data_IF_281499061328
#
_entry.id   IF_281499061328
#
_cell.length_a   1.000
_cell.length_b   1.000
_cell.length_c   1.000
_cell.angle_alpha   90.00
_cell.angle_beta   90.00
_cell.angle_gamma   90.00
#
_symmetry.space_group_name_H-M   'P 1'
#
loop_
_entity.id
_entity.type
_entity.pdbx_description
1 polymer ?
#
# COMPACT_ATOMS: atom_id res chain seq x y z
N UNK A 1 10.16 -36.68 28.52
CA UNK A 1 10.55 -36.02 27.19
C UNK A 1 9.00 -36.60 26.22
N UNK A 2 8.37 -35.82 25.60
CA UNK A 2 7.44 -36.30 24.87
C UNK A 2 7.42 -36.35 23.98
N UNK A 3 7.43 -37.75 22.29
CA UNK A 3 7.87 -37.55 21.54
C UNK A 3 7.11 -36.44 20.45
N UNK A 4 7.83 -35.69 20.09
CA UNK A 4 6.72 -34.44 18.83
C UNK A 4 6.32 -35.08 18.24
N UNK A 5 4.76 -35.35 18.09
CA UNK A 5 3.73 -36.15 17.55
C UNK A 5 3.47 -35.84 16.15
N UNK A 6 4.95 -36.52 14.92
CA UNK A 6 5.07 -36.38 13.84
C UNK A 6 3.36 -36.53 13.22
N UNK A 7 2.89 -35.76 11.79
CA UNK A 7 2.26 -36.34 11.55
C UNK A 7 2.62 -36.97 10.02
N UNK A 8 1.67 -37.87 9.97
CA UNK A 8 2.32 -39.26 8.89
C UNK A 8 1.20 -39.13 7.99
N UNK A 9 1.26 -38.84 7.02
CA UNK A 9 0.54 -39.15 5.32
C UNK A 9 0.49 -40.73 5.08
N UNK A 10 0.06 -41.77 5.11
CA UNK A 10 0.40 -43.26 5.00
C UNK A 10 -1.25 -42.91 3.66
N UNK A 11 -0.32 -43.29 2.89
CA UNK A 11 -1.65 -44.06 1.84
C UNK A 11 -1.22 -45.48 1.49
N UNK A 12 -2.56 -46.58 1.33
CA UNK A 12 -2.45 -47.77 1.38
C UNK A 12 -3.18 -47.54 -0.01
N UNK A 13 -2.68 -48.82 -0.73
CA UNK A 13 -3.08 -49.18 -2.52
C UNK A 13 -3.04 -50.57 -1.98
N UNK A 14 -4.54 -51.70 -2.56
CA UNK A 14 -3.70 -53.67 -2.18
C UNK A 14 -4.08 -53.34 -3.80
N UNK A 15 -2.94 -54.22 -4.22
CA UNK A 15 -2.93 -54.72 -4.92
C UNK A 15 -3.15 -56.48 -5.77
N UNK A 16 -4.08 -56.12 -5.91
CA UNK A 16 -5.52 -57.41 -6.15
C UNK A 16 -4.72 -58.97 -6.67
N UNK A 17 -3.54 -58.91 -7.50
CA UNK A 17 -3.44 -60.20 -8.02
C UNK A 17 -2.58 -61.24 -7.31
N UNK A 18 -1.77 -60.46 -5.99
CA UNK A 18 -1.29 -61.47 -4.95
C UNK A 18 -1.75 -61.16 -3.43
N UNK A 19 -2.89 -60.51 -3.64
CA UNK A 19 -3.40 -59.86 -2.04
C UNK A 19 -2.57 -59.48 -0.98
N UNK A 20 -1.31 -58.57 -1.89
CA UNK A 20 0.03 -57.63 -0.58
C UNK A 20 -0.91 -56.54 -1.01
N UNK A 21 -0.81 -55.81 0.37
CA UNK A 21 -1.43 -54.78 0.91
C UNK A 21 0.52 -53.78 0.87
N UNK A 22 0.29 -52.84 -0.17
CA UNK A 22 1.57 -51.90 -0.22
C UNK A 22 0.95 -50.70 0.52
N UNK A 23 1.85 -49.97 1.63
CA UNK A 23 1.50 -48.85 2.00
C UNK A 23 2.78 -47.87 1.72
N UNK A 24 2.76 -46.96 1.57
CA UNK A 24 3.21 -45.65 1.62
C UNK A 24 3.28 -44.91 2.91
N UNK A 25 4.15 -44.29 3.76
CA UNK A 25 4.05 -43.89 4.83
C UNK A 25 5.11 -42.58 4.27
N UNK A 26 4.64 -40.96 4.18
CA UNK A 26 5.83 -40.39 4.33
C UNK A 26 5.48 -39.00 5.29
N UNK A 27 6.41 -38.65 6.56
CA UNK A 27 6.76 -37.77 7.24
C UNK A 27 6.09 -36.32 6.51
N UNK A 28 4.91 -35.67 7.15
CA UNK A 28 4.90 -34.63 6.69
C UNK A 28 6.33 -33.46 6.75
N UNK A 29 6.28 -33.30 7.93
CA UNK A 29 7.68 -32.51 8.58
C UNK A 29 8.72 -32.31 7.27
N UNK A 30 9.25 -33.61 6.52
CA UNK A 30 10.08 -33.16 5.49
C UNK A 30 9.43 -32.35 3.97
N UNK A 31 8.18 -32.28 3.82
CA UNK A 31 7.76 -31.30 3.16
C UNK A 31 7.24 -29.81 3.68
N UNK A 32 7.62 -29.47 4.80
CA UNK A 32 6.94 -28.16 5.55
C UNK A 32 7.96 -27.65 5.46
N UNK A 33 9.17 -27.89 5.83
CA UNK A 33 10.20 -27.69 6.18
C UNK A 33 10.52 -26.51 5.17
N UNK A 34 11.15 -27.14 3.74
CA UNK A 34 11.00 -26.25 2.53
C UNK A 34 10.01 -24.88 2.29
N UNK A 35 8.74 -24.87 2.82
CA UNK A 35 7.37 -24.43 2.84
C UNK A 35 7.62 -23.11 3.80
N UNK A 36 7.92 -23.29 5.08
CA UNK A 36 8.43 -22.87 5.80
C UNK A 36 9.44 -21.49 5.58
N UNK A 37 10.38 -21.87 5.11
CA UNK A 37 11.55 -20.51 4.40
C UNK A 37 10.71 -19.75 3.22
N UNK A 38 9.97 -20.56 2.80
CA UNK A 38 8.96 -19.70 1.45
C UNK A 38 8.16 -18.99 2.09
N UNK A 39 7.55 -19.66 3.10
CA UNK A 39 6.58 -18.68 3.83
C UNK A 39 6.76 -17.11 4.27
N UNK A 40 8.34 -17.78 5.13
CA UNK A 40 8.72 -16.39 5.73
C UNK A 40 9.63 -15.09 4.50
N UNK A 41 9.88 -15.74 3.53
CA UNK A 41 9.97 -14.82 2.55
C UNK A 41 8.87 -13.97 1.71
N UNK A 42 8.27 -14.55 1.89
CA UNK A 42 6.68 -13.99 1.18
C UNK A 42 6.33 -13.36 2.05
N UNK A 43 5.92 -13.30 3.42
CA UNK A 43 5.85 -12.62 3.96
C UNK A 43 6.94 -10.91 4.24
N UNK A 44 7.92 -11.79 4.60
CA UNK A 44 8.76 -10.42 4.70
C UNK A 44 8.59 -9.40 3.26
N UNK A 45 8.78 -10.00 1.70
CA UNK A 45 8.24 -9.35 1.01
C UNK A 45 7.20 -8.31 0.43
N UNK A 46 6.04 -9.16 1.12
CA UNK A 46 4.93 -8.69 1.15
C UNK A 46 4.53 -7.71 2.30
N UNK A 47 5.08 -7.54 3.05
CA UNK A 47 5.46 -6.65 4.12
C UNK A 47 6.00 -5.69 3.60
N UNK A 48 7.69 -5.95 3.01
CA UNK A 48 8.13 -5.06 2.66
C UNK A 48 7.43 -3.63 1.64
N UNK A 49 6.88 -4.46 0.70
CA UNK A 49 5.98 -3.92 -0.33
C UNK A 49 5.05 -2.89 -0.05
N UNK A 50 4.23 -3.67 0.99
CA UNK A 50 3.08 -3.17 1.69
C UNK A 50 3.61 -1.77 2.52
N UNK A 51 4.65 -1.84 3.50
CA UNK A 51 5.11 -0.62 3.49
C UNK A 51 6.08 0.56 2.85
N UNK A 52 6.23 -0.03 1.79
CA UNK A 52 6.80 1.19 0.45
C UNK A 52 5.95 1.81 -0.23
N UNK A 53 4.58 1.05 -0.06
CA UNK A 53 3.71 1.95 -0.92
C UNK A 53 3.11 2.35 -0.26
N UNK A 54 2.77 2.04 1.18
CA UNK A 54 2.00 3.03 2.24
C UNK A 54 3.06 4.43 2.57
N UNK A 55 4.35 3.99 1.93
CA UNK A 55 5.41 5.38 2.43
C UNK A 55 5.11 6.33 0.95
N UNK A 56 4.66 5.95 -0.15
CA UNK A 56 4.83 6.25 -1.57
C UNK A 56 3.56 7.19 -1.26
N UNK A 57 2.28 6.43 -0.78
CA UNK A 57 1.29 7.14 -0.86
C UNK A 57 0.90 8.45 0.24
N UNK A 58 1.54 8.05 1.07
CA UNK A 58 1.73 9.14 1.73
C UNK A 58 2.57 10.61 2.19
N UNK A 59 3.66 10.32 0.90
CA UNK A 59 4.21 11.09 0.75
C UNK A 59 3.47 12.02 -0.81
N UNK A 60 2.88 11.37 -1.47
CA UNK A 60 2.19 11.97 -2.24
C UNK A 60 0.96 12.86 -1.75
N UNK A 61 0.27 11.89 -0.76
CA UNK A 61 -0.94 12.45 -0.32
C UNK A 61 -0.64 14.06 0.62
N UNK A 62 0.26 13.99 1.36
CA UNK A 62 1.18 15.26 2.14
C UNK A 62 1.28 16.23 1.21
N UNK A 63 1.21 15.94 0.15
CA UNK A 63 1.97 17.30 -0.54
C UNK A 63 0.38 18.11 -0.65
N UNK A 64 -0.29 16.95 -1.81
CA UNK A 64 -1.85 17.83 -2.47
C UNK A 64 -2.76 18.15 -0.91
N UNK A 65 -2.52 17.58 -0.59
CA UNK A 65 -3.58 17.96 1.22
C UNK A 65 -2.87 18.94 2.09
N UNK A 66 -1.32 19.95 1.51
CA UNK A 66 -1.15 20.59 2.00
C UNK A 66 -1.72 21.72 0.89
N UNK A 67 -1.37 21.82 -0.35
CA UNK A 67 -1.68 22.79 -1.19
C UNK A 67 -3.27 23.12 -1.06
N UNK A 68 -3.79 22.46 -0.93
CA UNK A 68 -5.78 22.32 -0.90
C UNK A 68 -5.81 23.28 0.10
N UNK A 69 -5.20 22.81 1.25
CA UNK A 69 -5.71 23.52 2.72
C UNK A 69 -4.81 24.69 2.62
N UNK A 70 -4.17 25.18 1.66
CA UNK A 70 -3.45 26.98 1.75
C UNK A 70 -4.42 27.39 0.22
N UNK A 71 -5.39 26.64 -0.86
CA UNK A 71 -5.89 27.05 -1.36
C UNK A 71 -7.46 27.31 -0.68
N UNK A 72 -7.43 26.63 0.10
CA UNK A 72 -8.93 26.97 1.44
C UNK A 72 -8.58 28.25 2.19
N UNK A 73 -7.54 28.24 2.83
CA UNK A 73 -7.07 29.18 3.72
C UNK A 73 -7.14 30.67 3.04
N UNK A 74 -6.66 30.57 1.56
CA UNK A 74 -6.14 31.66 1.10
C UNK A 74 -7.35 32.34 0.33
N UNK A 75 -8.57 31.61 -0.13
CA UNK A 75 -9.78 31.85 -0.35
C UNK A 75 -10.83 32.72 0.75
N UNK A 76 -10.36 32.50 1.86
CA UNK A 76 -10.87 32.36 3.17
C UNK A 76 -10.01 34.02 3.41
N UNK A 77 -9.22 34.15 3.30
CA UNK A 77 -8.32 35.42 3.37
C UNK A 77 -8.96 36.64 2.40
N UNK A 78 -8.94 36.63 0.88
CA UNK A 78 -9.78 36.64 -0.02
C UNK A 78 -11.23 37.25 0.17
N UNK A 79 -12.32 36.38 0.64
CA UNK A 79 -13.56 36.73 0.98
C UNK A 79 -13.59 37.59 2.51
N UNK A 80 -12.43 37.82 3.48
CA UNK A 80 -12.69 38.65 4.04
C UNK A 80 -11.86 39.89 3.87
N UNK A 81 -11.79 40.71 2.75
CA UNK A 81 -10.93 41.22 2.11
C UNK A 81 -9.71 42.01 2.25
N UNK A 82 -8.74 40.71 2.34
CA UNK A 82 -7.56 40.41 3.03
C UNK A 82 -6.80 40.45 1.69
N UNK A 83 -6.36 40.97 0.40
CA UNK A 83 -5.69 40.26 -0.86
C UNK A 83 -4.45 40.37 -0.85
N UNK A 84 -3.84 39.56 0.43
CA UNK A 84 -2.25 39.50 0.30
C UNK A 84 -1.92 38.69 -1.00
N UNK A 85 -0.91 38.88 -1.45
CA UNK A 85 -0.49 38.34 -2.53
C UNK A 85 -0.35 37.08 -2.12
N UNK A 86 -1.14 36.06 -2.43
CA UNK A 86 -1.06 34.49 -2.08
C UNK A 86 -0.47 34.31 -3.16
N UNK A 87 0.82 33.42 -3.91
CA UNK A 87 0.73 33.18 -4.81
C UNK A 87 0.70 31.28 -4.33
N UNK A 88 0.10 30.45 -5.10
CA UNK A 88 0.27 28.87 -4.49
C UNK A 88 0.84 28.52 -5.67
N UNK A 89 1.29 27.63 -5.31
CA UNK A 89 2.14 26.22 -5.83
C UNK A 89 1.60 25.80 -7.24
N UNK A 90 1.91 25.75 -8.35
CA UNK A 90 1.15 25.49 -9.61
C UNK A 90 1.60 24.13 -10.00
N UNK A 91 0.84 23.01 -10.36
CA UNK A 91 1.19 21.68 -10.03
C UNK A 91 0.14 21.69 -11.77
N UNK A 92 0.72 20.00 -12.29
CA UNK A 92 -0.28 19.55 -14.21
C UNK A 92 -1.40 19.10 -13.58
N UNK A 93 -1.22 18.83 -11.92
CA UNK A 93 -2.79 18.10 -11.64
C UNK A 93 -3.45 18.66 -11.23
N UNK A 94 -5.33 18.65 -11.39
CA UNK A 94 -5.97 18.91 -10.96
C UNK A 94 -6.27 20.12 -9.71
N UNK A 95 -5.04 19.73 -8.70
CA UNK A 95 -5.13 20.32 -7.87
C UNK A 95 -4.08 21.90 -8.45
N UNK A 96 -3.49 21.55 -8.76
CA UNK A 96 -2.84 22.78 -9.58
C UNK A 96 -3.65 23.71 -10.72
N UNK A 97 -4.67 23.38 -11.54
CA UNK A 97 -5.33 24.05 -12.14
C UNK A 97 -6.25 25.11 -11.15
N UNK A 98 -6.42 24.44 -9.86
CA UNK A 98 -7.14 25.65 -9.24
C UNK A 98 -6.46 26.40 -8.55
N UNK A 99 -4.93 25.93 -8.36
CA UNK A 99 -4.43 27.10 -7.81
C UNK A 99 -3.94 27.99 -9.06
N UNK A 100 -4.25 27.99 -10.03
CA UNK A 100 -3.75 28.63 -11.42
C UNK A 100 -4.90 29.16 -11.45
N UNK A 101 -6.11 29.21 -11.35
CA UNK A 101 -7.43 29.95 -11.39
C UNK A 101 -7.48 30.48 -10.45
N UNK A 102 -7.10 30.65 -9.02
CA UNK A 102 -6.85 31.05 -7.93
C UNK A 102 -5.74 32.43 -7.97
N UNK A 103 -4.56 31.99 -8.52
CA UNK A 103 -3.56 33.22 -8.84
C UNK A 103 -4.14 34.33 -9.94
N UNK A 104 -4.50 33.77 -11.00
CA UNK A 104 -5.11 33.91 -11.92
C UNK A 104 -6.41 35.35 -11.36
N UNK A 105 -7.44 34.96 -10.15
CA UNK A 105 -8.08 35.68 -9.91
C UNK A 105 -7.57 36.41 -8.85
N UNK A 106 -6.87 36.57 -7.64
CA UNK A 106 -5.79 36.51 -7.45
C UNK A 106 -4.92 38.18 -8.05
N UNK A 107 -4.45 38.20 -9.48
CA UNK A 107 -3.83 39.17 -9.76
C UNK A 107 -4.84 40.16 -10.70
N UNK A 108 -5.38 39.33 -11.10
CA UNK A 108 -6.78 41.03 -11.80
C UNK A 108 -7.66 41.37 -10.53
N UNK A 109 -7.83 41.19 -9.66
CA UNK A 109 -8.45 41.72 -8.21
C UNK A 109 -7.31 42.99 -8.18
N UNK A 110 -6.23 43.23 -7.94
CA UNK A 110 -5.21 43.78 -7.81
C UNK A 110 -4.64 44.57 -8.90
N UNK A 111 -5.02 44.80 -10.22
CA UNK A 111 -4.93 45.45 -10.85
C UNK A 111 -5.96 46.41 -11.15
N UNK A 112 -7.27 46.48 -10.56
CA UNK A 112 -8.56 47.26 -10.94
C UNK A 112 -8.63 48.30 -9.12
N UNK A 113 -7.27 48.38 -8.75
CA UNK A 113 -7.21 49.54 -7.52
C UNK A 113 -5.95 49.89 -7.90
#
# INVERSE_FOLDING_TARGET
MQPAKKEKLAYMSQFTPWNWSVGIAVFQDEFYKELEQMKLYIILITAGVALLSLGVFYLAARGKVRLLKQVTAASKEIAAGNIERTSLKETTDEIGQLAKGFNHMSGESSEHW
#
